data_IF_990129395343
#
_entry.id   IF_990129395343
#
_cell.length_a   1.000
_cell.length_b   1.000
_cell.length_c   1.000
_cell.angle_alpha   90.00
_cell.angle_beta   90.00
_cell.angle_gamma   90.00
#
_symmetry.space_group_name_H-M   'P 1'
#
loop_
_entity.id
_entity.type
_entity.pdbx_description
1 polymer ?
#
# COMPACT_ATOMS: atom_id res chain seq x y z
N UNK A 1 -15.05 7.37 -14.11
CA UNK A 1 -14.40 6.97 -12.63
C UNK A 1 -14.88 5.94 -11.93
N UNK A 2 -14.73 5.12 -11.56
CA UNK A 2 -14.92 3.91 -10.27
C UNK A 2 -15.20 4.65 -9.12
N UNK A 3 -16.40 4.25 -8.16
CA UNK A 3 -16.23 4.71 -7.58
C UNK A 3 -15.34 4.09 -6.59
N UNK A 4 -14.88 4.99 -5.76
CA UNK A 4 -13.71 4.63 -4.65
C UNK A 4 -14.92 4.70 -2.94
N UNK A 5 -14.65 3.69 -2.17
CA UNK A 5 -15.41 3.73 -0.98
C UNK A 5 -14.41 3.70 0.35
N UNK A 6 -14.60 4.51 1.31
CA UNK A 6 -13.74 4.68 2.32
C UNK A 6 -14.26 3.76 3.31
N UNK A 7 -13.60 3.06 4.40
CA UNK A 7 -14.14 3.61 5.98
C UNK A 7 -12.96 3.63 6.78
N UNK A 8 -13.33 4.12 8.11
CA UNK A 8 -12.50 3.96 9.37
C UNK A 8 -12.39 3.12 10.01
N UNK A 9 -11.25 1.90 10.21
CA UNK A 9 -11.33 1.34 11.00
C UNK A 9 -10.89 1.84 12.29
N UNK A 10 -11.66 1.82 13.40
CA UNK A 10 -11.86 1.94 14.96
C UNK A 10 -11.57 0.70 15.18
N UNK A 11 -9.85 0.90 15.98
CA UNK A 11 -9.91 -0.78 17.35
C UNK A 11 -10.79 -0.19 18.66
N UNK A 12 -10.89 -1.37 19.10
CA UNK A 12 -11.94 -1.94 20.22
C UNK A 12 -11.22 -0.84 21.47
N UNK A 13 -10.28 -0.28 21.67
CA UNK A 13 -9.86 0.15 22.51
C UNK A 13 -9.52 1.92 22.14
N UNK A 14 -10.38 2.00 21.51
CA UNK A 14 -10.17 3.00 20.59
C UNK A 14 -10.30 4.67 22.19
N UNK A 15 -11.32 4.27 22.88
CA UNK A 15 -12.25 5.34 23.96
C UNK A 15 -11.16 4.85 25.39
N UNK A 16 -9.87 3.64 25.22
CA UNK A 16 -9.24 3.38 26.08
C UNK A 16 -7.66 4.12 26.68
N UNK A 17 -7.47 4.70 25.34
CA UNK A 17 -6.48 5.39 25.15
C UNK A 17 -5.94 6.48 26.12
N UNK A 18 -4.87 6.68 26.07
CA UNK A 18 -4.53 7.63 27.46
C UNK A 18 -4.84 9.11 26.88
N UNK A 19 -4.47 9.33 25.43
CA UNK A 19 -4.71 10.21 25.15
C UNK A 19 -6.26 10.87 24.92
N UNK A 20 -7.08 9.71 24.47
CA UNK A 20 -8.48 9.92 23.96
C UNK A 20 -9.28 10.22 25.79
N UNK A 21 -9.05 9.43 26.44
CA UNK A 21 -9.61 9.37 27.78
C UNK A 21 -9.21 10.77 28.41
N UNK A 22 -8.14 11.25 28.49
CA UNK A 22 -7.62 12.38 29.32
C UNK A 22 -8.50 13.80 28.17
N UNK A 23 -8.78 13.60 26.79
CA UNK A 23 -9.79 14.62 25.94
C UNK A 23 -10.93 14.52 26.83
N UNK A 24 -11.18 13.40 26.65
CA UNK A 24 -12.70 13.67 26.91
C UNK A 24 -13.12 13.68 28.72
N UNK A 25 -12.11 13.41 29.57
CA UNK A 25 -12.39 13.98 30.96
C UNK A 25 -12.08 15.57 30.96
N UNK A 26 -11.89 15.91 30.12
CA UNK A 26 -11.88 17.82 29.59
C UNK A 26 -12.90 18.35 30.04
N UNK A 27 -13.41 19.48 30.79
CA UNK A 27 -14.38 20.40 30.05
C UNK A 27 -14.44 20.87 28.27
N UNK A 28 -15.93 20.14 28.16
CA UNK A 28 -16.49 19.88 26.94
C UNK A 28 -15.65 18.75 26.21
N UNK A 29 -15.09 17.85 26.72
CA UNK A 29 -13.95 16.99 25.96
C UNK A 29 -15.10 16.12 24.97
N UNK A 30 -16.36 15.97 25.20
CA UNK A 30 -17.33 15.51 24.02
C UNK A 30 -17.25 15.88 23.21
N UNK A 31 -17.25 17.27 23.09
CA UNK A 31 -17.16 18.41 21.56
C UNK A 31 -15.77 18.39 21.22
N UNK A 32 -14.77 17.64 22.16
CA UNK A 32 -13.30 17.49 21.39
C UNK A 32 -13.13 15.95 20.55
N UNK A 33 -13.99 15.35 21.32
CA UNK A 33 -13.71 13.74 20.54
C UNK A 33 -14.50 13.87 19.51
N UNK A 34 -15.86 14.33 19.59
CA UNK A 34 -16.65 14.67 18.43
C UNK A 34 -16.11 15.10 17.21
N UNK A 35 -15.50 16.45 17.47
CA UNK A 35 -14.68 16.99 16.30
C UNK A 35 -13.37 16.45 15.86
N UNK A 36 -12.74 15.35 16.72
CA UNK A 36 -11.77 14.92 16.34
C UNK A 36 -11.76 13.60 15.48
N UNK A 37 -13.06 12.47 15.52
CA UNK A 37 -13.61 11.80 14.94
C UNK A 37 -13.89 12.27 13.47
N UNK A 38 -14.65 13.47 13.78
CA UNK A 38 -14.77 14.33 12.20
C UNK A 38 -13.44 14.69 11.36
N UNK A 39 -12.95 15.36 12.06
CA UNK A 39 -11.37 15.19 11.11
C UNK A 39 -10.74 13.82 10.31
N UNK A 40 -11.22 13.21 11.66
CA UNK A 40 -10.43 11.58 11.02
C UNK A 40 -11.32 11.10 9.83
N UNK A 41 -12.20 11.45 9.33
CA UNK A 41 -13.40 11.27 8.49
C UNK A 41 -12.53 11.84 7.41
N UNK A 42 -12.63 13.27 7.79
CA UNK A 42 -12.45 14.16 6.64
C UNK A 42 -10.83 13.92 6.13
N UNK A 43 -9.77 13.50 6.56
CA UNK A 43 -8.64 13.46 6.27
C UNK A 43 -8.34 11.96 5.16
N UNK A 44 -9.40 11.14 5.30
CA UNK A 44 -9.74 9.91 4.94
C UNK A 44 -9.37 10.01 3.71
N UNK A 45 -9.86 10.49 2.64
CA UNK A 45 -9.71 10.48 0.74
C UNK A 45 -7.80 11.26 0.67
N UNK A 46 -7.24 11.63 1.65
CA UNK A 46 -5.95 12.41 2.02
C UNK A 46 -4.93 12.15 2.52
N UNK A 47 -5.08 10.78 2.98
CA UNK A 47 -4.32 9.65 4.22
C UNK A 47 -3.55 10.85 4.89
N UNK A 48 -4.80 11.24 5.70
CA UNK A 48 -4.53 11.94 6.65
C UNK A 48 -4.38 13.64 6.52
N UNK A 49 -4.12 13.89 5.66
CA UNK A 49 -3.83 15.57 5.55
C UNK A 49 -5.42 16.41 5.47
N UNK A 50 -5.37 17.31 6.02
CA UNK A 50 -6.82 18.70 6.32
C UNK A 50 -6.11 19.03 5.08
N UNK A 51 -7.28 18.87 4.08
CA UNK A 51 -6.45 19.84 2.52
C UNK A 51 -7.83 19.95 1.78
N UNK A 52 -8.81 21.06 1.19
CA UNK A 52 -9.54 21.89 1.07
C UNK A 52 -9.50 21.26 -0.53
N UNK A 53 -9.85 20.37 -1.47
CA UNK A 53 -9.93 19.85 -2.68
C UNK A 53 -8.82 19.38 -2.82
N UNK A 54 -7.97 19.01 -2.10
CA UNK A 54 -6.43 18.39 -2.14
C UNK A 54 -5.10 19.52 -2.62
N UNK A 55 -5.26 20.74 -2.38
CA UNK A 55 -4.85 21.77 -2.84
C UNK A 55 -4.64 23.08 -1.23
N UNK A 56 -5.65 23.56 -0.65
CA UNK A 56 -5.60 24.14 0.22
C UNK A 56 -5.71 23.86 1.53
N UNK A 57 -4.76 23.72 2.46
CA UNK A 57 -4.99 23.97 3.83
C UNK A 57 -6.04 24.16 4.27
N UNK A 58 -6.87 23.47 5.42
CA UNK A 58 -7.89 23.65 6.01
C UNK A 58 -7.61 24.62 7.28
N UNK A 59 -7.99 25.95 6.89
CA UNK A 59 -8.25 26.79 8.38
C UNK A 59 -9.08 26.64 9.06
N UNK A 60 -8.75 26.93 10.44
CA UNK A 60 -9.41 26.66 11.55
C UNK A 60 -11.00 27.44 11.38
N UNK A 61 -11.26 28.50 10.72
CA UNK A 61 -12.83 29.26 10.06
C UNK A 61 -13.41 27.99 9.48
N UNK A 62 -12.49 27.47 8.08
CA UNK A 62 -12.70 26.34 7.29
C UNK A 62 -13.52 25.05 8.57
N UNK A 63 -12.38 24.76 8.78
CA UNK A 63 -13.36 23.53 10.06
C UNK A 63 -13.89 23.73 10.98
N UNK A 64 -14.38 24.43 11.39
CA UNK A 64 -15.33 25.24 12.36
C UNK A 64 -16.76 24.80 11.48
N UNK A 65 -16.61 25.65 10.12
CA UNK A 65 -18.15 25.50 9.31
C UNK A 65 -18.11 23.93 9.16
N UNK A 66 -17.00 23.47 8.37
CA UNK A 66 -17.14 21.60 7.95
C UNK A 66 -17.78 20.80 9.09
N UNK A 67 -17.05 21.02 10.66
CA UNK A 67 -17.54 20.56 11.68
C UNK A 67 -18.58 20.64 12.27
N UNK A 68 -18.95 22.28 11.97
CA UNK A 68 -20.14 22.09 12.74
C UNK A 68 -19.80 22.57 14.31
N UNK A 69 -18.79 23.16 14.25
CA UNK A 69 -17.93 23.51 15.89
C UNK A 69 -17.65 25.05 16.29
N UNK A 70 -17.57 25.35 17.11
CA UNK A 70 -17.77 26.78 17.59
C UNK A 70 -15.70 26.91 16.99
N UNK A 71 -15.78 28.29 16.79
CA UNK A 71 -14.35 28.52 15.81
C UNK A 71 -13.42 28.85 17.60
N UNK A 72 -13.47 29.24 18.64
CA UNK A 72 -12.79 29.41 19.35
C UNK A 72 -12.99 27.97 20.04
N UNK A 73 -13.51 26.72 20.01
CA UNK A 73 -13.61 25.56 20.04
C UNK A 73 -12.72 24.59 19.44
N UNK A 74 -12.65 25.00 17.93
CA UNK A 74 -11.53 24.13 16.91
C UNK A 74 -10.05 24.51 17.67
N UNK A 75 -9.99 25.84 17.60
CA UNK A 75 -8.63 26.52 17.62
C UNK A 75 -8.03 25.85 19.05
N UNK A 76 -9.17 25.87 19.82
CA UNK A 76 -8.71 24.89 21.32
C UNK A 76 -8.06 23.79 21.34
N UNK A 77 -8.95 23.01 20.54
CA UNK A 77 -9.00 21.42 20.14
C UNK A 77 -7.87 21.06 19.21
N UNK A 78 -7.63 21.96 18.47
CA UNK A 78 -6.29 21.63 17.03
C UNK A 78 -5.02 21.90 18.40
N UNK A 79 -5.02 22.64 19.00
CA UNK A 79 -4.05 23.03 19.85
C UNK A 79 -3.51 21.74 20.60
N UNK A 80 -4.83 21.39 21.46
CA UNK A 80 -4.52 20.24 22.53
C UNK A 80 -4.19 18.98 21.48
N UNK A 81 -4.40 18.47 20.44
CA UNK A 81 -4.22 17.61 20.01
C UNK A 81 -3.07 17.77 19.36
N UNK A 82 -2.49 18.49 18.69
CA UNK A 82 -0.79 18.97 18.75
C UNK A 82 -0.13 18.17 19.89
N UNK A 83 -0.38 19.01 20.70
CA UNK A 83 0.45 18.66 21.99
C UNK A 83 0.28 17.33 22.33
N UNK A 84 -1.04 16.64 22.14
CA UNK A 84 -1.33 14.84 22.73
C UNK A 84 -1.00 14.14 21.26
N UNK A 85 0.07 14.50 20.57
CA UNK A 85 0.17 14.18 19.50
C UNK A 85 -1.10 13.28 18.47
N UNK A 86 -1.79 13.68 18.36
CA UNK A 86 -2.58 12.96 18.17
C UNK A 86 -3.30 13.35 16.45
N UNK A 87 -2.27 15.10 16.33
CA UNK A 87 -2.21 15.88 15.35
C UNK A 87 -0.60 16.37 15.17
N UNK A 88 -0.03 16.64 13.58
CA UNK A 88 0.86 17.36 13.52
C UNK A 88 0.52 18.51 12.17
N UNK A 89 1.83 19.56 12.66
CA UNK A 89 1.38 20.66 11.63
C UNK A 89 2.62 20.21 10.69
N UNK A 90 2.34 20.39 9.60
CA UNK A 90 3.63 20.05 8.24
C UNK A 90 4.41 20.96 8.19
N UNK A 91 5.25 20.95 7.46
CA UNK A 91 6.21 22.52 7.45
C UNK A 91 5.16 23.44 6.09
N UNK A 92 4.06 22.56 5.21
CA UNK A 92 3.44 23.83 4.53
C UNK A 92 2.34 24.01 5.14
N UNK A 93 2.18 24.02 6.61
CA UNK A 93 1.19 24.45 6.84
C UNK A 93 0.05 23.87 7.29
N UNK A 94 0.08 22.64 6.71
CA UNK A 94 -1.54 21.47 6.35
C UNK A 94 -1.15 20.74 8.48
N UNK A 95 -2.50 20.81 8.36
CA UNK A 95 -2.54 19.33 9.26
C UNK A 95 -2.93 18.45 9.62
N UNK A 96 -2.36 17.53 10.15
CA UNK A 96 -1.88 16.49 9.59
C UNK A 96 -2.50 15.47 10.82
N UNK A 97 -3.32 14.28 10.53
CA UNK A 97 -3.87 13.73 11.67
C UNK A 97 -3.09 12.08 11.48
N UNK A 98 -2.00 11.86 12.56
CA UNK A 98 -1.32 11.08 12.65
C UNK A 98 -1.96 9.45 12.28
N UNK A 99 -2.92 9.57 13.30
CA UNK A 99 -3.67 8.01 13.67
C UNK A 99 -4.17 7.61 11.98
N UNK A 100 -4.91 8.55 11.32
CA UNK A 100 -5.43 8.41 10.21
C UNK A 100 -4.87 7.14 9.23
N UNK A 101 -3.29 7.11 9.04
CA UNK A 101 -2.95 6.15 8.09
C UNK A 101 -2.98 4.43 8.68
N UNK A 102 -3.65 4.43 9.65
CA UNK A 102 -3.20 3.62 10.82
C UNK A 102 -4.83 2.44 10.62
N UNK A 103 -5.74 3.25 10.02
CA UNK A 103 -7.00 3.34 10.20
C UNK A 103 -7.85 3.11 9.01
N UNK A 104 -7.45 3.53 8.27
CA UNK A 104 -7.73 3.55 6.84
C UNK A 104 -7.43 2.43 6.14
N UNK A 105 -8.77 2.00 5.48
CA UNK A 105 -8.90 1.11 4.08
C UNK A 105 -9.55 1.80 3.49
N UNK A 106 -9.19 0.77 1.89
CA UNK A 106 -10.23 1.26 0.66
C UNK A 106 -10.51 0.06 -0.04
N UNK A 107 -11.57 -0.24 -0.46
CA UNK A 107 -12.06 -1.25 -1.23
C UNK A 107 -12.54 -0.80 -2.71
N UNK A 108 -11.99 -1.45 -3.76
CA UNK A 108 -13.60 -1.30 -4.97
C UNK A 108 -14.49 -1.86 -4.80
N UNK A 109 -15.75 -1.43 -5.91
CA UNK A 109 -16.99 -2.12 -6.07
C UNK A 109 -16.76 -3.30 -6.15
N UNK A 110 -16.26 -3.69 -6.98
CA UNK A 110 -15.51 -5.13 -7.51
C UNK A 110 -15.41 -5.25 -6.32
N UNK A 111 -14.73 -5.90 -5.55
CA UNK A 111 -13.53 -6.09 -4.71
C UNK A 111 -15.23 -6.67 -3.06
N UNK A 112 -15.86 -5.62 -3.46
CA UNK A 112 -16.82 -5.19 -2.45
C UNK A 112 -17.76 -6.42 -2.82
N UNK A 113 -18.30 -6.47 -4.28
CA UNK A 113 -19.60 -7.42 -4.72
C UNK A 113 -18.37 -8.95 -4.88
N UNK A 114 -17.43 -8.91 -4.72
CA UNK A 114 -17.05 -10.32 -4.93
C UNK A 114 -16.57 -10.84 -3.36
N UNK A 115 -16.70 -9.95 -2.76
CA UNK A 115 -16.72 -9.99 -0.60
C UNK A 115 -17.99 -10.69 -0.61
N UNK A 116 -19.23 -9.74 -1.08
CA UNK A 116 -20.69 -10.44 -1.26
C UNK A 116 -20.92 -11.65 -1.56
N UNK A 117 -19.96 -11.77 -3.03
CA UNK A 117 -20.37 -13.11 -3.30
C UNK A 117 -19.96 -14.75 -2.87
N UNK A 118 -19.03 -14.43 -2.14
CA UNK A 118 -18.06 -15.23 -1.25
C UNK A 118 -19.27 -15.59 0.11
N UNK A 119 -19.88 -14.14 0.53
CA UNK A 119 -20.39 -14.62 1.63
C UNK A 119 -21.87 -15.52 1.23
N UNK A 120 -22.27 -15.11 0.54
CA UNK A 120 -23.85 -15.75 -0.19
C UNK A 120 -23.53 -16.54 -0.65
N UNK A 121 -22.04 -17.59 -0.58
CA UNK A 121 -22.08 -18.91 -1.29
C UNK A 121 -21.28 -20.06 -0.41
N UNK A 122 -21.03 -19.25 1.07
CA UNK A 122 -21.00 -19.77 2.33
C UNK A 122 -21.91 -20.97 2.97
N UNK A 123 -23.66 -20.02 2.60
CA UNK A 123 -24.66 -20.72 3.10
C UNK A 123 -25.34 -22.29 1.86
N UNK A 124 -24.52 -21.97 1.54
CA UNK A 124 -25.18 -22.84 0.13
C UNK A 124 -24.28 -24.36 -0.34
N UNK A 125 -23.34 -24.69 0.59
CA UNK A 125 -22.94 -26.01 0.45
C UNK A 125 -23.16 -26.90 1.04
N UNK A 126 -24.56 -27.19 0.05
CA UNK A 126 -24.77 -28.98 0.01
C UNK A 126 -23.71 -29.63 -0.74
N UNK A 127 -23.38 -31.02 -0.12
CA UNK A 127 -22.71 -31.87 -0.50
C UNK A 127 -22.77 -32.53 -2.08
N UNK A 128 -22.10 -32.86 -3.02
CA UNK A 128 -21.81 -34.02 -3.15
C UNK A 128 -20.84 -34.22 -4.67
N UNK A 129 -20.10 -35.36 -5.00
CA UNK A 129 -19.50 -35.68 -5.72
C UNK A 129 -19.41 -34.96 -7.41
N UNK A 130 -18.25 -35.22 -8.27
CA UNK A 130 -17.39 -36.42 -8.70
C UNK A 130 -15.97 -35.60 -9.11
N UNK A 131 -15.05 -36.16 -9.34
CA UNK A 131 -13.56 -36.16 -9.68
C UNK A 131 -13.41 -36.05 -11.35
N UNK A 132 -14.25 -34.50 -12.15
CA UNK A 132 -13.97 -34.40 -13.70
C UNK A 132 -12.24 -34.01 -14.02
N UNK A 133 -11.49 -34.41 -15.49
CA UNK A 133 -10.69 -34.43 -15.84
C UNK A 133 -9.61 -33.17 -15.83
N UNK A 134 -8.36 -33.30 -15.82
CA UNK A 134 -7.11 -32.29 -15.86
C UNK A 134 -7.36 -31.92 -17.12
N UNK A 135 -8.15 -30.75 -17.40
CA UNK A 135 -7.54 -29.78 -18.87
C UNK A 135 -8.55 -28.77 -18.78
N UNK A 136 -8.15 -27.97 -17.45
CA UNK A 136 -8.43 -26.33 -17.50
C UNK A 136 -7.47 -25.44 -17.57
N UNK A 137 -6.83 -24.94 -18.40
CA UNK A 137 -5.69 -23.52 -18.25
C UNK A 137 -6.13 -23.07 -17.04
N UNK A 138 -6.26 -22.94 -16.02
CA UNK A 138 -6.06 -21.75 -14.56
C UNK A 138 -5.12 -20.82 -14.88
N UNK A 139 -5.79 -19.38 -15.87
CA UNK A 139 -5.58 -18.34 -15.57
C UNK A 139 -5.57 -17.93 -14.19
N UNK A 140 -4.16 -17.88 -13.41
CA UNK A 140 -4.01 -17.83 -11.81
C UNK A 140 -4.41 -16.11 -12.36
N UNK A 141 -5.43 -15.43 -12.33
CA UNK A 141 -5.91 -14.34 -12.32
C UNK A 141 -5.53 -13.89 -10.40
N UNK A 142 -3.99 -13.41 -9.91
CA UNK A 142 -3.64 -12.67 -9.21
C UNK A 142 -4.08 -11.87 -8.57
N UNK A 143 -5.48 -11.64 -7.96
CA UNK A 143 -6.28 -10.49 -7.37
C UNK A 143 -5.37 -10.18 -6.22
N UNK A 144 -4.02 -9.62 -6.02
CA UNK A 144 -3.37 -9.03 -5.04
C UNK A 144 -4.28 -8.43 -4.08
N UNK A 145 -4.75 -8.77 -2.85
CA UNK A 145 -4.87 -7.37 -2.31
C UNK A 145 -4.24 -6.57 -1.27
N UNK A 146 -4.85 -5.24 -1.39
CA UNK A 146 -3.55 -4.38 -1.34
C UNK A 146 -4.10 -3.88 0.35
N UNK A 147 -3.51 -4.79 0.99
CA UNK A 147 -3.90 -4.19 2.30
C UNK A 147 -2.27 -3.24 2.67
N UNK A 148 -1.64 -1.75 2.42
CA UNK A 148 -1.21 -1.09 2.36
C UNK A 148 -0.65 -0.49 3.78
N UNK A 149 -0.63 -1.96 4.69
CA UNK A 149 0.25 -1.82 6.41
C UNK A 149 1.69 -1.25 6.27
N UNK A 150 1.53 -0.12 6.57
CA UNK A 150 2.49 0.80 6.82
C UNK A 150 3.62 -0.07 8.15
N UNK A 151 3.19 -1.19 8.31
CA UNK A 151 4.25 -1.54 9.56
C UNK A 151 5.60 -2.12 8.78
N UNK A 152 6.63 -1.25 8.81
CA UNK A 152 7.70 -1.78 9.04
C UNK A 152 8.53 -2.71 9.77
N UNK A 153 7.76 -3.91 9.87
CA UNK A 153 8.97 -5.16 10.12
C UNK A 153 8.06 -6.90 9.91
N UNK A 154 7.31 -6.51 9.59
CA UNK A 154 6.61 -7.93 8.96
C UNK A 154 6.39 -8.13 7.96
N UNK A 155 6.54 -7.24 6.50
CA UNK A 155 7.04 -8.30 5.15
C UNK A 155 7.45 -9.04 4.18
N UNK A 156 8.55 -9.81 4.97
CA UNK A 156 9.59 -10.36 4.66
C UNK A 156 9.06 -11.72 4.06
N UNK A 157 7.96 -12.47 4.06
CA UNK A 157 7.44 -13.49 3.53
C UNK A 157 7.91 -13.36 2.02
N UNK A 158 8.80 -14.33 1.61
CA UNK A 158 9.48 -14.65 0.41
C UNK A 158 7.99 -15.65 -0.63
N UNK A 159 7.27 -14.44 -1.17
CA UNK A 159 6.51 -15.79 -2.50
C UNK A 159 7.15 -16.29 -3.40
N UNK A 160 6.65 -17.47 -3.72
CA UNK A 160 7.40 -18.09 -5.09
C UNK A 160 7.14 -17.35 -6.19
N UNK A 161 8.05 -16.93 -7.02
CA UNK A 161 7.96 -16.34 -8.55
C UNK A 161 8.31 -17.71 -9.52
N UNK A 162 9.37 -18.20 -9.17
CA UNK A 162 9.45 -19.83 -9.80
C UNK A 162 9.96 -21.09 -9.12
N UNK A 163 9.87 -22.44 -9.41
CA UNK A 163 10.51 -23.08 -9.05
C UNK A 163 11.82 -23.28 -7.90
N UNK A 164 12.32 -21.89 -8.45
CA UNK A 164 13.86 -21.85 -7.29
C UNK A 164 13.92 -20.42 -6.94
N UNK A 165 12.69 -19.85 -7.26
CA UNK A 165 12.80 -18.10 -7.46
C UNK A 165 11.81 -18.00 -6.64
N UNK A 166 12.48 -17.03 -5.20
CA UNK A 166 12.20 -16.72 -3.97
C UNK A 166 12.26 -15.02 -3.34
N UNK A 167 11.36 -14.04 -3.99
CA UNK A 167 11.26 -12.82 -3.39
C UNK A 167 10.40 -12.17 -2.97
N UNK A 168 10.04 -10.75 -1.90
CA UNK A 168 8.83 -10.15 -1.85
C UNK A 168 7.96 -9.68 -2.99
N UNK A 169 6.81 -9.40 -2.73
CA UNK A 169 5.84 -8.91 -3.48
C UNK A 169 6.60 -7.44 -3.08
N UNK A 170 7.24 -6.53 -3.03
CA UNK A 170 7.82 -5.00 -2.91
C UNK A 170 9.09 -5.59 -3.78
N UNK A 171 9.38 -6.42 -3.47
CA UNK A 171 10.90 -7.02 -4.31
C UNK A 171 10.22 -7.21 -5.83
N UNK A 172 9.72 -7.43 -6.20
CA UNK A 172 9.10 -7.84 -7.53
C UNK A 172 8.20 -6.72 -7.85
N UNK A 173 7.37 -6.24 -7.45
CA UNK A 173 6.80 -4.95 -7.85
C UNK A 173 8.11 -3.45 -8.01
N UNK A 174 9.10 -3.43 -7.57
CA UNK A 174 10.29 -2.60 -7.56
C UNK A 174 10.64 -3.17 -9.17
N UNK A 175 11.35 -4.06 -9.06
CA UNK A 175 11.58 -4.44 -10.82
C UNK A 175 10.87 -4.29 -11.62
N UNK A 176 9.55 -4.87 -11.60
CA UNK A 176 8.61 -4.64 -12.82
C UNK A 176 8.30 -3.06 -13.00
N UNK A 177 8.39 -1.83 -11.96
CA UNK A 177 8.36 -0.24 -12.33
C UNK A 177 9.69 -0.04 -12.64
N UNK A 178 10.86 -0.69 -12.41
CA UNK A 178 12.48 -0.17 -12.63
C UNK A 178 12.56 -0.84 -14.28
N UNK A 179 12.04 -2.03 -14.59
CA UNK A 179 12.29 -2.74 -15.91
C UNK A 179 11.29 -2.99 -16.80
N UNK A 180 10.38 -3.38 -16.62
CA UNK A 180 9.05 -3.35 -17.32
C UNK A 180 8.68 -5.33 -16.96
N UNK A 181 7.30 -5.28 -17.09
CA UNK A 181 7.21 -7.23 -16.46
C UNK A 181 7.58 -8.17 -17.33
N UNK A 182 7.36 -7.36 -18.91
CA UNK A 182 8.06 -8.86 -20.02
C UNK A 182 9.56 -9.24 -19.82
N UNK A 183 10.03 -8.00 -19.18
CA UNK A 183 12.10 -8.44 -19.44
C UNK A 183 12.31 -9.12 -17.91
N UNK A 184 11.95 -8.70 -17.22
CA UNK A 184 11.27 -9.24 -15.04
C UNK A 184 10.83 -10.80 -15.51
N UNK A 185 9.87 -11.14 -16.39
CA UNK A 185 10.06 -12.65 -16.69
C UNK A 185 10.41 -13.07 -17.19
N UNK A 186 11.13 -12.47 -18.63
CA UNK A 186 12.31 -13.37 -18.92
C UNK A 186 13.70 -13.85 -17.74
N UNK A 187 14.00 -12.96 -17.48
CA UNK A 187 15.26 -12.94 -16.16
C UNK A 187 14.83 -13.86 -15.12
N UNK A 188 13.50 -13.67 -14.59
CA UNK A 188 13.05 -14.97 -13.47
C UNK A 188 13.26 -16.67 -13.82
N UNK A 189 12.88 -16.46 -15.31
CA UNK A 189 13.04 -17.64 -16.33
C UNK A 189 14.83 -18.05 -16.05
N UNK A 190 15.38 -17.34 -16.75
CA UNK A 190 17.54 -17.21 -16.70
C UNK A 190 17.21 -17.88 -15.23
N UNK A 191 17.36 -17.14 -14.21
CA UNK A 191 17.75 -17.01 -12.79
C UNK A 191 17.18 -18.38 -12.35
N UNK A 192 15.98 -18.89 -12.61
CA UNK A 192 15.42 -20.47 -12.25
C UNK A 192 16.32 -21.58 -12.75
N UNK A 193 16.47 -21.24 -14.01
CA UNK A 193 17.16 -22.61 -15.32
C UNK A 193 18.59 -22.83 -14.49
N UNK A 194 18.94 -21.05 -14.00
CA UNK A 194 20.52 -21.14 -14.07
C UNK A 194 20.80 -22.20 -12.06
N UNK A 195 19.71 -21.42 -11.04
CA UNK A 195 19.82 -22.10 -10.30
C UNK A 195 19.20 -23.53 -10.06
N UNK A 196 18.50 -24.04 -10.82
CA UNK A 196 17.96 -25.57 -10.97
C UNK A 196 18.82 -26.60 -11.98
N UNK A 197 19.84 -26.26 -12.72
CA UNK A 197 21.02 -26.56 -13.48
C UNK A 197 21.93 -26.41 -12.74
N UNK A 198 22.10 -25.32 -11.90
CA UNK A 198 24.08 -25.27 -11.41
C UNK A 198 23.86 -25.80 -9.50
N UNK A 199 22.71 -25.74 -9.39
CA UNK A 199 22.30 -26.19 -7.52
C UNK A 199 22.43 -25.37 -6.92
N UNK A 200 22.54 -23.62 -7.62
CA UNK A 200 23.31 -22.21 -6.88
C UNK A 200 21.93 -21.97 -5.97
N UNK A 201 22.76 -21.29 -4.66
CA UNK A 201 21.65 -20.36 -3.97
C UNK A 201 22.40 -18.91 -3.92
N UNK A 202 21.32 -18.25 -3.96
CA UNK A 202 21.76 -16.74 -4.29
C UNK A 202 21.51 -16.25 -2.98
N UNK A 203 21.88 -15.02 -2.32
CA UNK A 203 21.72 -14.21 -1.61
C UNK A 203 20.17 -13.58 -1.06
N UNK A 204 20.24 -13.23 -2.24
CA UNK A 204 19.08 -12.26 -2.52
C UNK A 204 18.17 -12.60 -4.64
N UNK A 205 17.12 -12.72 -5.00
CA UNK A 205 17.03 -13.01 -6.38
C UNK A 205 16.91 -11.97 -7.20
N UNK A 206 16.26 -10.70 -6.09
CA UNK A 206 16.25 -9.39 -6.54
C UNK A 206 17.22 -9.09 -6.82
N UNK A 207 18.16 -9.07 -6.14
CA UNK A 207 19.39 -8.28 -6.25
C UNK A 207 20.50 -9.14 -7.50
N UNK A 208 19.98 -10.26 -7.31
CA UNK A 208 20.53 -11.46 -8.68
C UNK A 208 20.03 -10.46 -10.06
N UNK A 209 18.89 -10.24 -10.01
CA UNK A 209 18.16 -10.35 -11.43
C UNK A 209 18.62 -8.98 -11.25
N UNK A 210 18.46 -7.85 -10.29
CA UNK A 210 18.97 -6.46 -11.01
C UNK A 210 20.02 -6.71 -11.65
N UNK A 211 20.56 -7.05 -10.43
CA UNK A 211 22.26 -6.96 -11.32
C UNK A 211 22.37 -7.59 -13.10
N UNK A 212 22.03 -8.28 -13.55
CA UNK A 212 22.15 -9.34 -14.44
C UNK A 212 21.50 -8.02 -15.39
N UNK A 213 20.35 -7.32 -15.21
CA UNK A 213 19.77 -6.32 -16.26
C UNK A 213 20.90 -5.27 -15.97
N UNK A 214 21.39 -4.77 -15.00
CA UNK A 214 22.16 -3.74 -15.28
C UNK A 214 23.61 -4.00 -15.57
N UNK A 215 24.00 -5.11 -15.72
CA UNK A 215 25.51 -6.31 -16.44
C UNK A 215 24.69 -6.02 -18.13
N UNK A 216 23.35 -6.65 -18.49
CA UNK A 216 23.28 -6.54 -19.99
C UNK A 216 22.86 -5.10 -20.24
N UNK A 217 22.35 -4.10 -19.84
CA UNK A 217 22.19 -2.65 -20.04
C UNK A 217 23.78 -2.23 -20.57
N UNK A 218 24.53 -2.43 -19.41
CA UNK A 218 25.83 -1.85 -19.05
C UNK A 218 26.50 -2.56 -20.81
N UNK A 219 26.40 -3.71 -21.12
CA UNK A 219 26.60 -4.46 -22.60
C UNK A 219 25.87 -4.06 -23.85
N UNK A 220 24.98 -3.61 -23.85
CA UNK A 220 23.90 -3.17 -24.85
C UNK A 220 24.74 -1.52 -24.92
N UNK A 221 25.13 -1.10 -23.65
CA UNK A 221 25.56 0.74 -23.78
C UNK A 221 26.75 0.43 -24.79
N UNK A 222 27.88 -0.20 -24.21
CA UNK A 222 28.80 -0.69 -24.71
C UNK A 222 28.49 -1.00 -26.20
N UNK A 223 28.14 -1.65 -26.78
CA UNK A 223 27.86 -2.37 -28.20
C UNK A 223 27.18 -1.09 -28.93
N UNK A 224 26.80 -0.21 -28.27
CA UNK A 224 26.11 1.07 -28.92
C UNK A 224 27.09 2.38 -28.97
N UNK A 225 28.14 2.41 -27.72
CA UNK A 225 29.59 3.27 -27.86
C UNK A 225 30.72 2.78 -28.98
N UNK A 226 30.70 1.30 -29.84
CA UNK A 226 32.03 0.93 -30.54
C UNK A 226 30.85 0.10 -31.79
N UNK A 227 30.54 0.88 -33.08
CA UNK A 227 30.22 0.58 -33.91
C UNK A 227 31.30 0.23 -35.02
N UNK A 228 32.56 0.13 -34.42
CA UNK A 228 33.62 -0.24 -35.29
C UNK A 228 34.34 -1.56 -34.93
N UNK A 229 34.75 -2.02 -33.61
CA UNK A 229 35.31 -2.83 -33.26
C UNK A 229 35.44 -4.27 -34.44
N UNK A 230 34.12 -4.80 -35.33
CA UNK A 230 34.51 -5.57 -36.18
C UNK A 230 35.19 -5.23 -37.35
N UNK A 231 35.89 -4.19 -37.74
CA UNK A 231 36.99 -3.62 -38.78
C UNK A 231 38.44 -3.93 -37.99
N UNK A 232 38.58 -4.18 -37.14
CA UNK A 232 40.18 -3.86 -36.31
C UNK A 232 40.49 -5.59 -36.54
N UNK A 233 40.47 -6.49 -36.98
CA UNK A 233 40.79 -7.92 -37.64
C UNK A 233 41.17 -7.95 -38.79
N UNK A 234 42.16 -7.60 -39.45
CA UNK A 234 43.24 -8.37 -40.17
C UNK A 234 44.23 -7.40 -41.28
N UNK A 235 45.90 -8.16 -41.06
CA UNK A 235 46.82 -6.92 -41.94
C UNK A 235 46.26 -6.36 -42.88
#
# INVERSE_FOLDING_TARGET
>A
MAKKYYWLKLKDNFFDREEIKLVENMPNGEKYINFYLKLLLKSIGTEGKLMFRNTIPYTPEMLSSITNTDIDTVKVATDLFVKLGLMDILDDGALFMLETKNMIGHETEWAKKKREYREKKEDNVLKLSEPSPRDVRQEIDIDIDIELDKDKDKNNKKIKYHDFVFMTAIEYKKLIEEFGEELISEKIEDLNNWKGGKGKKTKSDYLTIRSWIKKDKKKEKEKQLDPYAQYQVTS
#
